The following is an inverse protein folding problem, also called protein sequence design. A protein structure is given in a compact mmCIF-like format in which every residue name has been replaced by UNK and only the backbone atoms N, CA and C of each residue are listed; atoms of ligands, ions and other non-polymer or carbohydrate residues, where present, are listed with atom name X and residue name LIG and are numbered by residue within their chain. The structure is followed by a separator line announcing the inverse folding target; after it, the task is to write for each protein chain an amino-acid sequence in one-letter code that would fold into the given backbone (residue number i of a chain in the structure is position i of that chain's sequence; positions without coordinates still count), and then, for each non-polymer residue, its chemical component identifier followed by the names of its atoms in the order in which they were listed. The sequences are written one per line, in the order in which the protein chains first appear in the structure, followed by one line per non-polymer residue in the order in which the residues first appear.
data_IF_221446166918
#
_entry.id   IF_221446166918
#
_cell.length_a   1.000
_cell.length_b   1.000
_cell.length_c   1.000
_cell.angle_alpha   90.00
_cell.angle_beta   90.00
_cell.angle_gamma   90.00
#
_symmetry.space_group_name_H-M   'P 1'
#
loop_
_entity.id
_entity.type
_entity.pdbx_description
1 polymer ?
#
# COMPACT_ATOMS: atom_id res chain seq x y z
N UNK A 1 87.35 2.84 -16.91
CA UNK A 1 86.71 2.91 -18.86
C UNK A 1 85.47 1.84 -18.06
N UNK A 2 84.49 2.12 -19.35
CA UNK A 2 82.80 1.42 -19.11
C UNK A 2 81.97 1.78 -18.33
N UNK A 3 81.32 3.02 -18.61
CA UNK A 3 80.05 3.21 -19.65
C UNK A 3 78.88 2.49 -18.97
N UNK A 4 78.21 3.53 -18.07
CA UNK A 4 76.74 3.43 -17.72
C UNK A 4 76.05 3.28 -18.52
N UNK A 5 75.04 2.12 -18.69
CA UNK A 5 73.83 2.52 -19.10
C UNK A 5 72.88 1.91 -18.52
N UNK A 6 72.00 3.25 -18.48
CA UNK A 6 70.29 3.62 -17.69
C UNK A 6 69.23 3.00 -18.52
N UNK A 7 68.69 2.30 -17.67
CA UNK A 7 67.66 1.79 -17.84
C UNK A 7 66.07 2.38 -17.35
N UNK A 8 65.39 2.79 -18.36
CA UNK A 8 64.32 3.72 -17.52
C UNK A 8 63.17 2.49 -17.75
N UNK A 9 62.84 2.69 -16.39
CA UNK A 9 61.58 1.89 -15.99
C UNK A 9 60.41 2.57 -16.15
N UNK A 10 59.54 2.19 -17.09
CA UNK A 10 58.02 2.76 -17.65
C UNK A 10 57.08 2.48 -16.68
N UNK A 11 56.76 3.12 -16.20
CA UNK A 11 55.29 3.36 -15.03
C UNK A 11 54.22 3.21 -15.56
N UNK A 12 53.47 1.75 -15.93
CA UNK A 12 52.37 2.00 -16.71
C UNK A 12 51.53 2.00 -15.34
N UNK A 13 50.59 3.00 -15.67
CA UNK A 13 49.59 3.72 -14.77
C UNK A 13 48.82 2.65 -15.12
N UNK A 14 47.59 1.84 -14.57
CA UNK A 14 46.17 0.93 -14.23
C UNK A 14 45.66 2.11 -14.31
N UNK A 15 44.81 2.57 -15.00
CA UNK A 15 43.46 3.34 -14.75
C UNK A 15 41.95 2.07 -14.37
N UNK A 16 41.86 1.74 -13.24
CA UNK A 16 40.77 1.20 -12.88
C UNK A 16 39.52 2.01 -12.84
N UNK A 17 39.07 2.23 -14.57
CA UNK A 17 37.34 2.31 -14.19
C UNK A 17 36.41 2.24 -13.81
N UNK A 18 36.53 2.49 -12.68
CA UNK A 18 34.80 2.15 -11.57
C UNK A 18 33.68 2.43 -12.44
N UNK A 19 33.70 1.56 -13.02
CA UNK A 19 31.61 1.76 -13.78
C UNK A 19 30.87 1.59 -12.37
N UNK A 20 30.69 2.48 -11.88
CA UNK A 20 29.19 2.85 -11.04
C UNK A 20 28.01 2.56 -12.23
N UNK A 21 27.27 0.89 -11.74
CA UNK A 21 25.94 0.88 -12.26
C UNK A 21 25.00 1.67 -11.66
N UNK A 22 24.57 2.86 -11.82
CA UNK A 22 23.36 3.50 -11.95
C UNK A 22 22.61 2.23 -11.63
N UNK A 23 21.94 1.91 -11.11
CA UNK A 23 20.40 1.23 -11.03
C UNK A 23 19.35 2.57 -11.09
N UNK A 24 18.99 2.79 -12.37
CA UNK A 24 18.11 3.22 -12.59
C UNK A 24 16.97 2.56 -12.23
N UNK A 25 15.89 2.91 -10.86
CA UNK A 25 14.51 2.66 -11.11
C UNK A 25 14.01 3.18 -11.90
N UNK A 26 14.00 2.57 -12.97
CA UNK A 26 12.52 2.88 -14.26
C UNK A 26 11.42 3.32 -13.29
N UNK A 27 11.40 4.60 -13.49
CA UNK A 27 10.24 4.94 -12.97
C UNK A 27 9.47 4.86 -14.71
N UNK A 28 7.88 3.71 -14.78
CA UNK A 28 7.32 3.77 -15.54
C UNK A 28 6.64 5.17 -15.72
N UNK A 29 7.39 6.05 -16.81
CA UNK A 29 6.63 7.14 -17.27
C UNK A 29 5.19 6.63 -17.92
N UNK A 30 4.17 7.33 -17.53
CA UNK A 30 2.95 6.55 -18.26
C UNK A 30 2.68 7.09 -19.28
N UNK A 31 2.41 6.05 -20.47
CA UNK A 31 2.12 6.32 -21.78
C UNK A 31 1.03 6.72 -21.55
N UNK A 32 0.58 8.49 -22.15
CA UNK A 32 -0.37 9.01 -22.07
C UNK A 32 -1.54 8.33 -23.28
N UNK A 33 -2.00 7.99 -22.47
CA UNK A 33 -3.27 7.30 -23.25
C UNK A 33 -4.46 8.41 -23.81
N UNK A 34 -4.51 8.44 -24.76
CA UNK A 34 -5.53 9.36 -25.94
C UNK A 34 -6.52 9.76 -25.40
N UNK A 35 -7.20 9.30 -24.05
CA UNK A 35 -8.43 9.57 -23.37
C UNK A 35 -8.32 10.06 -22.22
N UNK A 36 -7.27 11.18 -21.41
CA UNK A 36 -6.94 11.70 -20.39
C UNK A 36 -8.30 13.09 -20.20
N UNK A 37 -8.56 12.88 -19.04
CA UNK A 37 -9.00 14.26 -18.84
C UNK A 37 -8.68 15.67 -19.11
N UNK A 38 -9.36 15.99 -20.01
CA UNK A 38 -9.21 17.41 -20.13
C UNK A 38 -8.53 18.80 -19.18
N UNK A 39 -7.11 18.88 -19.07
CA UNK A 39 -6.21 19.53 -18.06
C UNK A 39 -6.26 18.74 -16.78
N UNK A 40 -6.20 16.98 -16.34
CA UNK A 40 -5.72 16.67 -15.60
C UNK A 40 -4.48 15.40 -15.67
N UNK A 41 -3.24 15.98 -15.59
CA UNK A 41 -2.58 14.55 -15.70
C UNK A 41 -2.43 13.74 -14.18
N UNK A 42 -1.62 12.84 -14.54
CA UNK A 42 -1.25 11.72 -13.63
C UNK A 42 0.62 11.94 -13.79
N UNK A 43 0.75 12.37 -12.89
CA UNK A 43 2.20 12.78 -12.64
C UNK A 43 3.43 11.15 -12.00
N UNK A 44 2.19 10.17 -11.27
CA UNK A 44 2.98 9.45 -10.56
C UNK A 44 1.76 8.75 -10.26
N UNK A 45 2.15 7.36 -9.70
CA UNK A 45 1.47 6.44 -9.65
C UNK A 45 2.26 5.33 -8.88
N UNK A 46 1.55 4.17 -8.35
CA UNK A 46 2.10 3.51 -7.47
C UNK A 46 1.58 2.94 -6.06
N UNK A 47 1.91 1.53 -5.87
CA UNK A 47 1.25 1.18 -4.47
C UNK A 47 2.41 0.62 -3.65
N UNK A 48 2.31 0.56 -2.27
CA UNK A 48 3.01 -0.31 -1.30
C UNK A 48 2.29 -1.22 -0.79
N UNK A 49 2.78 -2.10 -0.06
CA UNK A 49 2.94 -3.36 0.63
C UNK A 49 3.31 -2.79 2.45
N UNK A 50 1.96 -2.35 3.30
CA UNK A 50 2.25 -2.09 4.44
C UNK A 50 1.94 -3.61 5.43
N UNK A 51 2.79 -3.61 6.45
CA UNK A 51 2.37 -4.75 7.40
C UNK A 51 1.28 -3.98 8.64
N UNK A 52 -0.11 -4.38 8.06
CA UNK A 52 -0.64 -3.85 9.38
C UNK A 52 -0.74 -4.51 10.52
N UNK A 53 -0.32 -3.35 11.75
CA UNK A 53 -0.48 -3.65 13.18
C UNK A 53 -1.58 -4.23 13.43
N UNK A 54 -2.10 -5.30 14.32
CA UNK A 54 -3.42 -5.40 14.86
C UNK A 54 -4.01 -4.26 16.20
N UNK A 55 -2.82 -3.54 16.54
CA UNK A 55 -3.50 -2.41 17.55
C UNK A 55 -4.03 -1.79 16.59
N UNK A 56 -3.67 -1.23 15.33
CA UNK A 56 -4.08 0.13 14.32
C UNK A 56 -4.51 -0.59 13.20
N UNK A 57 -5.67 -1.16 13.48
CA UNK A 57 -6.39 -1.99 12.08
C UNK A 57 -6.89 -0.86 11.26
N UNK A 58 -6.90 -0.09 10.37
CA UNK A 58 -7.40 0.99 10.13
C UNK A 58 -8.80 0.56 9.49
N UNK A 59 -9.45 -0.91 9.58
CA UNK A 59 -10.74 -1.43 9.15
C UNK A 59 -11.31 -2.20 10.34
N UNK A 60 -11.10 -1.13 11.73
CA UNK A 60 -12.39 -1.70 12.29
C UNK A 60 -11.90 -2.10 14.18
N UNK A 61 -10.48 -2.68 13.62
CA UNK A 61 -10.08 -3.33 14.93
C UNK A 61 -10.20 -4.94 14.38
N UNK A 62 -9.11 -5.69 15.46
CA UNK A 62 -9.04 -7.01 15.40
C UNK A 62 -10.18 -7.52 15.06
N UNK A 63 -10.34 -8.06 13.54
CA UNK A 63 -11.52 -9.06 13.87
C UNK A 63 -11.68 -10.46 14.82
N UNK A 64 -12.15 -10.62 15.77
CA UNK A 64 -12.72 -11.77 16.69
C UNK A 64 -12.54 -12.89 15.52
N UNK A 65 -11.83 -13.43 15.65
CA UNK A 65 -12.20 -15.04 15.39
C UNK A 65 -13.21 -16.00 16.20
N UNK A 66 -14.25 -16.63 15.70
CA UNK A 66 -15.25 -17.45 16.24
C UNK A 66 -14.68 -18.23 17.35
N UNK A 67 -13.34 -18.14 18.06
CA UNK A 67 -13.15 -19.39 19.36
C UNK A 67 -12.82 -17.72 20.46
N UNK A 68 -12.34 -16.71 19.77
CA UNK A 68 -12.53 -15.59 20.39
C UNK A 68 -13.68 -15.22 21.36
N UNK A 69 -14.48 -14.68 20.08
CA UNK A 69 -16.33 -14.62 20.07
C UNK A 69 -16.49 -15.36 21.45
N UNK A 70 -16.13 -16.78 21.38
CA UNK A 70 -16.78 -17.84 22.06
C UNK A 70 -16.17 -17.88 23.41
N UNK A 71 -14.69 -17.32 23.63
CA UNK A 71 -14.13 -17.68 24.62
C UNK A 71 -15.02 -16.04 25.75
N UNK A 72 -14.92 -14.66 24.77
CA UNK A 72 -15.54 -13.56 25.88
C UNK A 72 -16.85 -14.06 26.19
N UNK A 73 -17.63 -14.44 25.33
CA UNK A 73 -19.47 -14.71 25.73
C UNK A 73 -19.72 -15.29 27.31
N UNK A 74 -18.77 -16.13 26.47
CA UNK A 74 -18.70 -17.22 28.41
C UNK A 74 -18.25 -16.78 29.25
N UNK A 75 -16.98 -16.15 28.98
CA UNK A 75 -16.61 -14.86 30.15
C UNK A 75 -17.66 -13.87 30.61
N UNK A 76 -18.15 -13.30 30.10
CA UNK A 76 -18.77 -12.89 30.08
C UNK A 76 -20.37 -12.85 30.70
N UNK A 77 -20.84 -14.07 30.27
CA UNK A 77 -21.81 -15.02 31.01
C UNK A 77 -21.40 -15.39 32.25
N UNK A 78 -20.68 -16.12 32.67
CA UNK A 78 -19.76 -16.38 34.11
C UNK A 78 -19.46 -15.45 34.70
N UNK A 79 -19.48 -14.59 34.59
CA UNK A 79 -19.08 -12.84 35.41
C UNK A 79 -20.82 -13.00 35.78
N UNK A 80 -21.33 -12.30 34.98
CA UNK A 80 -23.01 -11.98 35.14
C UNK A 80 -23.73 -13.18 36.09
N UNK A 81 -23.72 -14.82 35.70
CA UNK A 81 -24.13 -15.46 36.47
C UNK A 81 -23.36 -15.53 38.13
N UNK A 82 -22.26 -15.18 38.68
CA UNK A 82 -21.86 -15.07 39.68
C UNK A 82 -22.45 -13.55 40.53
N UNK A 83 -22.31 -12.53 39.84
CA UNK A 83 -23.38 -11.58 40.21
C UNK A 83 -24.52 -11.79 40.72
N UNK A 84 -25.02 -12.34 39.59
CA UNK A 84 -26.80 -12.80 40.00
C UNK A 84 -26.95 -13.35 41.11
N UNK A 85 -25.74 -14.60 41.04
CA UNK A 85 -26.00 -16.06 42.25
C UNK A 85 -25.13 -14.65 43.81
N UNK A 86 -25.05 -13.59 43.91
CA UNK A 86 -24.42 -13.43 45.26
C UNK A 86 -23.16 -13.68 45.39
N UNK A 87 -22.33 -14.07 44.70
CA UNK A 87 -21.29 -15.12 44.86
C UNK A 87 -20.12 -14.48 45.17
N UNK A 88 -19.44 -14.65 46.33
CA UNK A 88 -17.70 -13.56 46.52
C UNK A 88 -16.71 -14.06 45.55
N UNK A 89 -17.15 -14.58 44.74
CA UNK A 89 -16.14 -15.35 43.97
C UNK A 89 -15.90 -14.14 42.10
N UNK A 90 -16.97 -13.25 42.89
CA UNK A 90 -17.08 -12.59 41.28
C UNK A 90 -15.65 -11.60 40.82
N UNK A 91 -14.80 -11.47 41.68
CA UNK A 91 -13.77 -10.93 41.64
C UNK A 91 -12.52 -11.89 40.95
N UNK A 92 -12.60 -12.69 41.44
CA UNK A 92 -11.49 -14.33 40.93
C UNK A 92 -12.19 -14.36 39.33
N UNK A 93 -13.58 -14.27 39.22
CA UNK A 93 -14.10 -14.98 38.00
C UNK A 93 -13.65 -13.56 36.74
N UNK A 94 -13.18 -12.54 37.08
CA UNK A 94 -12.98 -11.12 36.42
C UNK A 94 -11.40 -11.38 36.39
N UNK A 95 -10.71 -11.51 37.15
CA UNK A 95 -9.12 -11.73 37.07
C UNK A 95 -8.89 -12.96 36.01
N UNK A 96 -9.95 -14.31 35.94
CA UNK A 96 -9.72 -15.23 34.88
C UNK A 96 -9.94 -14.49 33.88
N UNK A 97 -10.98 -14.12 33.40
CA UNK A 97 -11.63 -13.53 32.34
C UNK A 97 -10.63 -12.37 32.01
N UNK A 98 -9.71 -11.54 32.69
CA UNK A 98 -8.79 -10.74 32.23
C UNK A 98 -7.39 -11.49 31.29
N UNK A 99 -7.45 -12.91 32.68
CA UNK A 99 -5.92 -13.54 32.12
C UNK A 99 -6.33 -14.23 30.50
N UNK A 100 -7.31 -14.51 30.35
CA UNK A 100 -8.08 -15.16 29.07
C UNK A 100 -8.15 -14.11 27.64
N UNK A 101 -8.43 -13.34 28.29
CA UNK A 101 -7.96 -11.98 27.03
C UNK A 101 -6.90 -12.07 26.76
N UNK A 102 -6.39 -11.86 28.08
CA UNK A 102 -4.38 -11.22 27.64
C UNK A 102 -3.85 -12.57 26.51
N UNK A 103 -4.27 -13.96 27.43
CA UNK A 103 -3.71 -14.92 26.52
C UNK A 103 -4.04 -14.74 25.01
N UNK A 104 -5.54 -14.69 24.51
CA UNK A 104 -5.91 -13.74 23.26
C UNK A 104 -4.82 -12.98 22.70
N UNK A 105 -5.23 -11.86 23.14
CA UNK A 105 -4.09 -11.23 22.75
C UNK A 105 -2.80 -11.57 22.16
N UNK A 106 -1.76 -12.50 23.10
CA UNK A 106 -0.47 -12.83 23.10
C UNK A 106 -0.26 -13.88 21.66
N UNK A 107 -1.69 -14.60 21.59
CA UNK A 107 -1.80 -15.61 20.38
C UNK A 107 -2.13 -14.82 18.80
N UNK A 108 -2.72 -13.73 19.30
CA UNK A 108 -2.88 -12.81 17.66
C UNK A 108 -1.73 -11.90 17.50
N UNK A 109 -0.65 -11.47 18.31
CA UNK A 109 0.36 -11.10 18.49
C UNK A 109 1.46 -11.86 17.59
N UNK A 110 1.41 -13.62 17.91
CA UNK A 110 2.10 -14.55 17.11
C UNK A 110 1.60 -14.59 16.19
N UNK A 111 0.85 -14.44 15.38
CA UNK A 111 -0.04 -14.94 14.64
C UNK A 111 0.96 -14.12 13.23
N UNK A 112 0.42 -14.90 11.88
CA UNK A 112 0.78 -14.48 10.80
C UNK A 112 1.02 -13.30 10.76
N UNK A 113 2.03 -12.51 10.03
CA UNK A 113 1.67 -11.14 9.99
C UNK A 113 0.54 -10.89 8.50
N UNK A 114 0.02 -10.18 8.98
CA UNK A 114 -1.14 -9.32 7.41
C UNK A 114 -0.57 -8.37 7.04
N UNK A 115 -0.95 -7.94 5.69
CA UNK A 115 -0.17 -6.96 5.10
C UNK A 115 -1.89 -6.36 4.62
N UNK A 116 -1.69 -5.06 4.61
CA UNK A 116 -2.71 -3.89 3.45
C UNK A 116 -2.17 -3.23 2.62
N UNK A 117 -2.43 -2.35 1.57
CA UNK A 117 -1.94 -2.03 -0.01
C UNK A 117 -1.85 -0.47 0.30
N UNK A 118 -1.73 0.32 0.04
CA UNK A 118 -1.46 1.79 -0.06
C UNK A 118 -1.31 2.25 -1.32
N UNK A 119 -2.63 2.53 -1.54
CA UNK A 119 -2.33 3.41 -3.43
C UNK A 119 -1.96 5.06 -3.26
N UNK A 120 -1.16 5.12 -4.13
CA UNK A 120 -0.38 6.10 -4.43
C UNK A 120 -1.26 7.26 -5.25
N UNK A 121 -1.29 7.92 -5.96
CA UNK A 121 -1.85 9.07 -7.29
C UNK A 121 -1.28 10.56 -6.77
N UNK A 122 -0.10 10.44 -7.46
CA UNK A 122 0.28 12.00 -7.92
C UNK A 122 -0.46 13.18 -9.33
N UNK A 123 -1.32 13.86 -8.77
CA UNK A 123 -2.02 14.53 -9.93
C UNK A 123 -1.89 16.11 -10.21
N UNK A 124 -1.64 16.24 -11.53
CA UNK A 124 -1.28 17.87 -12.02
C UNK A 124 -2.69 18.54 -13.09
N UNK A 125 -3.24 19.56 -12.21
CA UNK A 125 -4.09 20.27 -12.92
C UNK A 125 -3.87 21.44 -14.10
N UNK A 126 -3.80 21.05 -15.43
CA UNK A 126 -2.77 21.78 -16.26
C UNK A 126 -4.13 22.60 -16.41
N UNK A 127 -5.51 22.26 -16.53
CA UNK A 127 -6.20 23.01 -17.09
C UNK A 127 -6.79 24.43 -16.00
N UNK A 128 -7.78 25.02 -16.97
CA UNK A 128 -8.21 26.20 -16.24
C UNK A 128 -9.43 26.41 -14.99
N UNK A 129 -9.88 25.61 -14.73
CA UNK A 129 -10.60 25.13 -13.90
C UNK A 129 -10.54 24.11 -12.90
N UNK A 130 -10.85 24.88 -11.40
CA UNK A 130 -10.16 23.72 -10.12
C UNK A 130 -10.90 22.60 -10.05
N UNK A 131 -10.12 21.46 -10.13
CA UNK A 131 -10.52 20.23 -9.67
C UNK A 131 -11.43 20.27 -8.38
N UNK A 132 -12.10 19.48 -8.04
CA UNK A 132 -13.01 19.12 -6.66
C UNK A 132 -12.93 17.70 -6.31
N UNK A 133 -13.36 16.92 -7.08
CA UNK A 133 -13.42 15.09 -6.91
C UNK A 133 -12.69 14.73 -8.13
N UNK A 134 -12.03 13.34 -8.02
CA UNK A 134 -11.62 12.82 -8.85
C UNK A 134 -11.89 11.42 -8.72
N UNK A 135 -12.73 10.88 -9.81
CA UNK A 135 -12.58 8.79 -9.75
C UNK A 135 -11.27 8.51 -10.87
N UNK A 136 -11.01 7.32 -10.09
CA UNK A 136 -9.82 6.86 -11.42
C UNK A 136 -9.52 5.58 -10.50
N UNK A 137 -9.39 4.55 -11.62
CA UNK A 137 -8.97 3.22 -11.07
C UNK A 137 -7.38 3.03 -11.34
N UNK A 138 -7.46 1.71 -10.43
CA UNK A 138 -5.64 1.21 -10.40
C UNK A 138 -5.48 -0.23 -11.40
N UNK A 139 -5.45 0.32 -12.33
CA UNK A 139 -5.44 -1.68 -13.53
C UNK A 139 -4.24 -1.87 -13.08
N UNK A 140 -4.14 -3.58 -12.90
CA UNK A 140 -3.32 -4.25 -12.88
C UNK A 140 -3.29 -5.18 -14.29
N UNK A 141 -2.44 -5.70 -15.01
CA UNK A 141 -2.63 -6.33 -16.27
C UNK A 141 -1.22 -7.21 -16.28
N UNK A 142 -1.59 -8.08 -16.60
CA UNK A 142 -0.18 -9.41 -17.28
C UNK A 142 0.65 -8.54 -18.15
N UNK A 143 1.89 -8.26 -17.82
CA UNK A 143 2.82 -8.03 -18.84
C UNK A 143 2.84 -8.60 -20.23
N UNK A 144 2.69 -10.05 -20.32
CA UNK A 144 2.64 -10.54 -21.16
C UNK A 144 1.76 -10.94 -22.58
N UNK A 145 0.54 -10.72 -21.96
CA UNK A 145 -0.84 -11.22 -22.47
C UNK A 145 -1.38 -10.07 -22.64
N UNK A 146 -1.07 -8.76 -21.43
CA UNK A 146 -2.26 -7.57 -21.83
C UNK A 146 -3.65 -7.93 -21.01
N UNK A 147 -3.70 -8.91 -20.31
CA UNK A 147 -5.01 -9.13 -19.61
C UNK A 147 -5.01 -8.16 -18.35
N UNK A 148 -6.10 -7.90 -17.85
CA UNK A 148 -6.15 -7.22 -16.59
C UNK A 148 -6.60 -8.81 -15.40
N UNK A 149 -5.29 -8.15 -14.76
CA UNK A 149 -5.69 -9.33 -13.46
C UNK A 149 -6.31 -8.73 -12.14
N UNK A 150 -6.17 -7.53 -12.40
CA UNK A 150 -7.31 -6.79 -11.02
C UNK A 150 -7.20 -5.27 -11.67
N UNK A 151 -8.36 -4.65 -10.18
CA UNK A 151 -8.67 -3.04 -10.85
C UNK A 151 -9.26 -2.67 -9.06
N UNK A 152 -8.86 -1.81 -9.59
CA UNK A 152 -9.27 -0.97 -7.65
C UNK A 152 -9.90 0.28 -8.34
N UNK A 153 -10.81 0.94 -7.81
CA UNK A 153 -11.50 2.04 -8.14
C UNK A 153 -11.80 2.48 -6.45
N UNK A 154 -11.20 3.82 -6.60
CA UNK A 154 -11.17 5.05 -5.63
C UNK A 154 -11.82 6.37 -6.24
N UNK A 155 -12.25 7.31 -5.26
CA UNK A 155 -12.59 8.25 -5.58
C UNK A 155 -12.17 9.28 -4.11
N UNK A 156 -11.28 10.37 -5.43
CA UNK A 156 -10.35 11.30 -4.17
C UNK A 156 -10.97 12.50 -4.17
N UNK A 157 -11.53 13.22 -3.29
CA UNK A 157 -11.94 14.40 -2.59
C UNK A 157 -10.81 15.64 -2.67
N UNK A 158 -10.95 16.73 -2.95
CA UNK A 158 -10.28 17.87 -2.40
C UNK A 158 -9.42 18.79 -3.60
N UNK A 159 -9.69 19.81 -3.45
CA UNK A 159 -9.17 21.02 -4.44
C UNK A 159 -8.12 21.05 -4.67
N UNK A 160 -7.76 20.72 -6.29
CA UNK A 160 -6.49 20.96 -6.99
C UNK A 160 -6.88 22.08 -7.93
N UNK A 161 -6.20 22.83 -7.55
CA UNK A 161 -6.16 24.53 -8.28
C UNK A 161 -5.15 24.18 -9.44
N UNK A 162 -6.04 25.55 -10.50
CA UNK A 162 -5.29 25.52 -11.91
C UNK A 162 -3.56 25.44 -11.80
N UNK A 163 -3.22 24.52 -12.10
CA UNK A 163 -1.29 24.79 -12.11
C UNK A 163 -0.99 23.79 -11.20
N UNK A 164 -1.72 23.59 -10.06
CA UNK A 164 -1.32 22.95 -8.96
C UNK A 164 -1.33 21.45 -9.08
N UNK A 165 -0.73 21.00 -8.16
CA UNK A 165 -0.33 19.02 -8.08
C UNK A 165 -1.37 19.03 -6.67
N UNK A 166 -1.73 17.61 -6.43
CA UNK A 166 -2.07 17.03 -5.24
C UNK A 166 -1.63 15.66 -5.35
N UNK A 167 -1.23 15.03 -3.94
CA UNK A 167 -0.98 13.70 -3.77
C UNK A 167 -2.12 13.31 -2.90
N UNK A 168 -2.45 11.75 -3.77
CA UNK A 168 -3.98 11.09 -3.07
C UNK A 168 -3.28 9.89 -2.19
N UNK A 169 -3.79 9.40 -1.13
CA UNK A 169 -3.39 7.68 -0.77
C UNK A 169 -4.65 7.47 -0.26
N UNK A 170 -4.61 6.14 -0.43
CA UNK A 170 -5.74 4.96 -0.17
C UNK A 170 -5.53 4.20 0.41
N UNK A 171 -5.40 3.53 1.24
CA UNK A 171 -4.70 1.81 1.96
C UNK A 171 -6.23 1.05 2.09
N UNK A 172 -6.23 0.09 1.36
CA UNK A 172 -7.24 -0.83 1.50
C UNK A 172 -6.42 -2.34 1.81
N UNK A 173 -7.42 -3.40 2.39
CA UNK A 173 -6.47 -4.81 3.04
C UNK A 173 -6.79 -5.66 1.87
N UNK A 174 -7.15 -5.68 0.84
CA UNK A 174 -6.75 -6.25 -0.36
C UNK A 174 -5.56 -6.45 -1.09
N UNK A 175 -5.43 -7.54 -1.68
CA UNK A 175 -4.07 -7.43 -2.62
C UNK A 175 -4.59 -6.77 -4.07
N UNK A 176 -3.51 -6.52 -4.73
CA UNK A 176 -3.82 -6.03 -6.21
C UNK A 176 -3.56 -7.06 -6.74
N UNK A 177 -3.99 -8.06 -6.92
CA UNK A 177 -4.29 -9.18 -7.89
C UNK A 177 -4.21 -10.38 -7.00
N UNK A 178 -4.52 -11.75 -7.44
CA UNK A 178 -4.87 -12.97 -6.84
C UNK A 178 -3.20 -13.45 -6.66
N UNK A 179 -2.10 -12.82 -7.92
CA UNK A 179 -0.66 -13.12 -6.99
C UNK A 179 -0.07 -12.31 -6.33
N UNK A 180 -0.31 -11.51 -5.66
CA UNK A 180 0.19 -11.00 -4.40
C UNK A 180 -0.82 -11.30 -3.36
N UNK A 181 0.22 -11.64 -1.89
CA UNK A 181 -0.30 -12.37 -1.08
C UNK A 181 -0.68 -11.45 0.09
N UNK A 182 -1.33 -11.66 0.75
CA UNK A 182 -1.67 -10.77 2.04
C UNK A 182 -1.10 -10.96 3.26
N UNK A 183 -0.38 -12.80 3.35
CA UNK A 183 0.51 -13.03 4.00
C UNK A 183 1.45 -12.70 4.20
N UNK A 184 2.01 -12.66 3.43
CA UNK A 184 4.17 -12.81 2.83
C UNK A 184 4.31 -11.35 2.36
N UNK A 185 5.48 -11.43 2.26
CA UNK A 185 6.89 -10.58 1.67
C UNK A 185 7.21 -11.23 0.56
N UNK A 186 6.72 -11.09 -0.86
CA UNK A 186 7.35 -11.09 -1.70
C UNK A 186 7.98 -10.55 -2.32
N UNK A 187 9.60 -10.83 -3.02
CA UNK A 187 10.09 -9.87 -3.75
C UNK A 187 9.80 -9.47 -5.10
N UNK A 188 9.38 -10.84 -5.71
CA UNK A 188 8.78 -10.80 -7.30
C UNK A 188 7.33 -10.51 -7.25
N UNK A 189 6.39 -10.21 -6.26
CA UNK A 189 4.98 -10.37 -6.14
C UNK A 189 4.78 -8.80 -7.89
N UNK A 190 5.91 -7.97 -8.13
CA UNK A 190 5.57 -7.09 -9.05
C UNK A 190 6.01 -7.85 -10.31
N UNK A 191 6.97 -8.94 -10.85
CA UNK A 191 7.43 -9.63 -11.73
C UNK A 191 5.82 -10.07 -12.74
N UNK A 192 6.30 -9.23 -13.67
CA UNK A 192 5.26 -9.48 -14.83
C UNK A 192 4.26 -8.67 -14.55
N UNK A 193 3.60 -8.02 -13.86
CA UNK A 193 2.70 -6.48 -13.57
C UNK A 193 3.08 -5.65 -14.50
N UNK A 194 2.10 -5.64 -15.18
CA UNK A 194 2.00 -3.74 -15.50
C UNK A 194 0.90 -2.99 -15.09
N UNK A 195 1.22 -2.09 -14.59
CA UNK A 195 0.32 -1.11 -13.82
C UNK A 195 -0.03 0.34 -14.58
N UNK A 196 -1.45 0.28 -14.43
CA UNK A 196 -1.31 1.79 -15.17
C UNK A 196 -2.65 2.31 -13.99
N UNK A 197 -3.30 3.92 -14.38
CA UNK A 197 -3.98 4.67 -13.51
C UNK A 197 -5.01 4.94 -14.82
N UNK A 198 -6.09 5.16 -14.57
CA UNK A 198 -7.25 5.42 -15.59
C UNK A 198 -8.03 6.09 -14.65
N UNK A 199 -7.83 7.56 -15.19
CA UNK A 199 -8.90 8.68 -14.45
C UNK A 199 -10.60 8.45 -15.27
N UNK A 200 -11.34 8.35 -14.38
CA UNK A 200 -12.82 7.70 -15.02
C UNK A 200 -13.77 9.04 -14.87
N UNK A 201 -13.60 9.70 -14.25
CA UNK A 201 -14.41 11.31 -13.85
C UNK A 201 -13.48 12.05 -13.07
N UNK A 202 -14.03 13.71 -13.54
CA UNK A 202 -13.40 14.46 -13.36
C UNK A 202 -14.34 15.76 -12.32
N UNK A 203 -14.89 15.87 -11.33
CA UNK A 203 -16.06 16.88 -10.63
C UNK A 203 -15.02 18.29 -11.00
N UNK A 204 -15.54 19.40 -11.35
CA UNK A 204 -14.73 20.51 -11.00
C UNK A 204 -15.87 21.37 -10.28
N UNK A 205 -15.11 22.70 -9.33
CA UNK A 205 -15.71 23.29 -8.74
C UNK A 205 -16.72 23.96 -8.71
N UNK A 206 -16.91 24.42 -10.46
CA UNK A 206 -18.05 25.09 -11.10
C UNK A 206 -18.84 23.97 -11.24
N UNK A 207 -19.12 22.72 -11.17
CA UNK A 207 -20.02 21.72 -11.29
C UNK A 207 -20.21 20.85 -12.07
N UNK A 208 -19.06 21.27 -13.40
CA UNK A 208 -19.05 20.49 -14.63
C UNK A 208 -18.26 19.27 -14.33
N UNK A 209 -18.61 18.20 -15.09
CA UNK A 209 -18.29 17.09 -15.05
C UNK A 209 -17.59 16.81 -16.38
N UNK A 210 -16.56 16.11 -16.31
CA UNK A 210 -15.81 15.19 -17.33
C UNK A 210 -16.04 13.82 -17.06
N UNK A 211 -16.31 13.32 -17.64
CA UNK A 211 -16.53 11.21 -17.86
C UNK A 211 -15.77 10.98 -18.89
N UNK A 212 -14.98 9.85 -18.52
CA UNK A 212 -14.50 8.72 -19.65
C UNK A 212 -15.54 8.21 -20.69
N UNK A 213 -15.57 8.44 -22.04
CA UNK A 213 -16.74 7.13 -22.53
C UNK A 213 -15.97 5.87 -22.91
#
# INVERSE_FOLDING_TARGET
MRRKLSARAAAAAALAALTAAAVCARTQQPAASRQDAPGVAVVKFGWDKERVNWERDPFGGPVENFEEMRVRARNEKRIDDAKRGGSSDVDRIRREARADSALLEIARRKGPPRYGFRYKLSVRNEGAKAVKELDWDYVFADAATGDELGRHKFTSEGRVAPGKGKDFSFFIPNPPTLRVSAYALDKNERAGLQERVVLVRVLYEDGTVWQRR
#
